data_IF_370916991794
#
_entry.id   IF_370916991794
#
_cell.length_a   1.000
_cell.length_b   1.000
_cell.length_c   1.000
_cell.angle_alpha   90.00
_cell.angle_beta   90.00
_cell.angle_gamma   90.00
#
_symmetry.space_group_name_H-M   'P 1'
#
loop_
_entity.id
_entity.type
_entity.pdbx_description
1 polymer ?
#
# COMPACT_ATOMS: atom_id res chain seq x y z
N UNK A 1 10.25 28.99 -8.29
CA UNK A 1 10.85 29.99 -9.19
C UNK A 1 11.64 29.33 -10.01
N UNK A 2 11.10 29.59 -10.86
CA UNK A 2 11.22 28.20 -12.23
C UNK A 2 12.69 28.51 -12.65
N UNK A 3 13.49 27.48 -12.59
CA UNK A 3 14.84 27.63 -12.49
C UNK A 3 15.29 26.96 -13.93
N UNK A 4 15.22 27.97 -14.77
CA UNK A 4 16.12 27.05 -16.24
C UNK A 4 17.53 27.08 -16.64
N UNK A 5 18.47 26.24 -16.55
CA UNK A 5 19.78 25.91 -16.82
C UNK A 5 19.67 24.64 -17.85
N UNK A 6 20.65 25.42 -18.96
CA UNK A 6 21.42 24.23 -19.53
C UNK A 6 22.75 23.77 -19.28
N UNK A 7 23.20 23.91 -18.19
CA UNK A 7 24.23 23.44 -17.85
C UNK A 7 24.60 21.55 -18.19
N UNK A 8 25.22 21.57 -18.52
CA UNK A 8 25.69 19.88 -18.86
C UNK A 8 25.77 18.87 -16.76
N UNK A 9 25.92 19.67 -16.17
CA UNK A 9 26.12 19.65 -14.40
C UNK A 9 24.92 18.33 -14.62
N UNK A 10 23.44 19.08 -15.18
CA UNK A 10 22.35 18.10 -14.74
C UNK A 10 22.05 16.87 -15.60
N UNK A 11 23.02 16.75 -16.45
CA UNK A 11 22.78 15.04 -17.22
C UNK A 11 22.66 14.18 -16.42
N UNK A 12 22.69 14.04 -15.24
CA UNK A 12 22.80 12.98 -14.76
C UNK A 12 21.91 12.94 -13.65
N UNK A 13 21.09 14.15 -13.20
CA UNK A 13 19.94 14.21 -12.73
C UNK A 13 18.67 13.62 -13.23
N UNK A 14 19.26 14.14 -15.24
CA UNK A 14 17.96 13.63 -16.08
C UNK A 14 18.38 12.14 -16.15
N UNK A 15 19.17 11.96 -16.26
CA UNK A 15 19.47 10.35 -16.36
C UNK A 15 18.97 9.46 -15.38
N UNK A 16 18.95 9.77 -13.97
CA UNK A 16 18.78 9.38 -13.30
C UNK A 16 16.72 9.56 -12.96
N UNK A 17 16.39 10.51 -13.62
CA UNK A 17 14.86 10.71 -13.64
C UNK A 17 14.41 9.71 -14.73
N UNK A 18 15.03 9.60 -15.98
CA UNK A 18 14.20 8.62 -16.99
C UNK A 18 14.45 7.30 -16.50
N UNK A 19 15.71 6.59 -15.58
CA UNK A 19 15.60 5.66 -14.66
C UNK A 19 14.37 4.92 -14.35
N UNK A 20 13.93 6.30 -13.29
CA UNK A 20 13.11 6.36 -12.18
C UNK A 20 12.18 5.83 -13.51
N UNK A 21 11.10 6.95 -14.35
CA UNK A 21 10.26 6.94 -14.99
C UNK A 21 10.22 5.43 -15.61
N UNK A 22 10.55 4.88 -15.88
CA UNK A 22 11.02 3.49 -16.36
C UNK A 22 10.26 2.37 -15.52
N UNK A 23 10.35 2.38 -14.10
CA UNK A 23 10.34 1.92 -13.20
C UNK A 23 8.81 2.21 -12.93
N UNK A 24 8.36 3.79 -12.88
CA UNK A 24 6.96 4.10 -12.72
C UNK A 24 6.27 3.33 -14.17
N UNK A 25 6.83 3.21 -15.12
CA UNK A 25 6.05 2.81 -16.07
C UNK A 25 5.74 0.88 -15.87
N UNK A 26 6.63 0.28 -15.17
CA UNK A 26 6.39 -0.80 -14.99
C UNK A 26 5.30 -1.02 -13.80
N UNK A 27 5.55 -0.39 -13.05
CA UNK A 27 4.52 -0.24 -11.47
C UNK A 27 3.17 0.07 -12.21
N UNK A 28 2.60 0.84 -13.14
CA UNK A 28 1.69 1.17 -13.90
C UNK A 28 1.01 -0.12 -14.58
N UNK A 29 1.89 -0.56 -15.47
CA UNK A 29 1.47 -1.49 -16.42
C UNK A 29 1.12 -2.67 -15.18
N UNK A 30 2.20 -3.02 -14.08
CA UNK A 30 1.98 -4.47 -12.85
C UNK A 30 0.11 -3.77 -12.49
N UNK A 31 -0.06 -2.65 -12.31
CA UNK A 31 -1.68 -2.23 -11.55
C UNK A 31 -2.34 -2.27 -12.74
N UNK A 32 -2.48 -2.27 -13.79
CA UNK A 32 -2.98 -2.16 -15.25
C UNK A 32 -3.20 -3.73 -15.24
N UNK A 33 -2.82 -4.54 -15.30
CA UNK A 33 -2.41 -6.06 -15.37
C UNK A 33 -3.38 -6.36 -14.77
N UNK A 34 -3.35 -6.41 -13.40
CA UNK A 34 -3.92 -6.98 -12.26
C UNK A 34 -5.50 -6.67 -12.56
N UNK A 35 -5.69 -5.45 -12.16
CA UNK A 35 -6.96 -4.66 -12.73
C UNK A 35 -7.69 -5.25 -14.05
N UNK A 36 -6.89 -5.48 -14.90
CA UNK A 36 -7.92 -6.53 -16.15
C UNK A 36 -7.68 -7.71 -15.99
N UNK A 37 -6.81 -8.73 -15.18
CA UNK A 37 -7.34 -9.81 -15.52
C UNK A 37 -8.24 -10.16 -14.07
N UNK A 38 -8.66 -9.12 -13.10
CA UNK A 38 -9.86 -9.04 -12.14
C UNK A 38 -11.06 -8.80 -12.17
N UNK A 39 -11.19 -8.00 -13.45
CA UNK A 39 -12.08 -6.91 -13.58
C UNK A 39 -13.49 -7.95 -13.90
N UNK A 40 -13.14 -9.20 -14.30
CA UNK A 40 -14.30 -10.29 -14.81
C UNK A 40 -14.51 -10.78 -13.02
N UNK A 41 -13.88 -10.94 -12.79
CA UNK A 41 -14.28 -11.46 -11.49
C UNK A 41 -14.80 -10.22 -10.29
N UNK A 42 -14.54 -9.37 -10.57
CA UNK A 42 -15.00 -7.72 -9.51
C UNK A 42 -16.33 -7.80 -9.88
N UNK A 43 -16.80 -8.26 -11.05
CA UNK A 43 -18.40 -7.59 -11.64
C UNK A 43 -19.28 -8.61 -11.04
N UNK A 44 -18.68 -9.55 -11.15
CA UNK A 44 -19.41 -10.94 -10.75
C UNK A 44 -19.65 -10.73 -8.80
N UNK A 45 -18.79 -10.38 -8.33
CA UNK A 45 -18.23 -10.76 -6.96
C UNK A 45 -18.85 -9.34 -6.14
N UNK A 46 -18.71 -8.09 -6.75
CA UNK A 46 -18.93 -7.17 -6.02
C UNK A 46 -19.98 -5.97 -6.72
N UNK A 47 -20.09 -5.67 -7.64
CA UNK A 47 -21.15 -5.67 -8.62
C UNK A 47 -22.50 -5.68 -8.32
N UNK A 48 -22.59 -7.13 -8.59
CA UNK A 48 -23.88 -8.51 -8.35
C UNK A 48 -24.53 -8.23 -7.01
N UNK A 49 -23.76 -8.00 -5.89
CA UNK A 49 -24.34 -7.91 -4.57
C UNK A 49 -24.25 -7.11 -3.63
N UNK A 50 -24.92 -6.89 -2.41
CA UNK A 50 -24.58 -6.22 -1.66
C UNK A 50 -23.74 -5.39 -0.98
N UNK A 51 -23.86 -4.01 -1.00
CA UNK A 51 -22.57 -3.17 -0.90
C UNK A 51 -21.92 -3.53 0.78
N UNK A 52 -21.02 -4.40 1.15
CA UNK A 52 -20.75 -4.52 2.28
C UNK A 52 -18.93 -3.51 3.34
N UNK A 53 -19.58 -3.06 3.64
CA UNK A 53 -17.98 -2.21 4.21
C UNK A 53 -16.85 -2.77 3.68
N UNK A 54 -16.62 -4.17 3.50
CA UNK A 54 -15.56 -4.85 2.50
C UNK A 54 -15.47 -4.55 1.73
N UNK A 55 -16.62 -4.90 0.33
CA UNK A 55 -17.12 -4.28 -0.79
C UNK A 55 -16.03 -2.85 -1.30
N UNK A 56 -16.51 -1.59 -0.12
CA UNK A 56 -16.45 -0.22 -0.25
C UNK A 56 -14.84 -0.13 -0.41
N UNK A 57 -14.21 -0.70 0.81
CA UNK A 57 -12.94 -0.53 1.18
C UNK A 57 -11.79 -1.28 -0.37
N UNK A 58 -12.03 -3.01 -0.48
CA UNK A 58 -11.77 -3.01 -2.03
C UNK A 58 -12.21 -2.34 -3.39
N UNK A 59 -13.08 -1.67 -3.37
CA UNK A 59 -13.70 -0.57 -4.29
C UNK A 59 -12.43 0.63 -4.29
N UNK A 60 -12.53 1.04 -3.43
CA UNK A 60 -11.80 2.18 -2.97
C UNK A 60 -10.14 2.01 -3.47
N UNK A 61 -9.43 0.66 -2.21
CA UNK A 61 -8.34 0.85 -2.81
C UNK A 61 -7.90 0.55 -4.44
N UNK A 62 -8.55 0.01 -4.86
CA UNK A 62 -8.36 -0.26 -6.35
C UNK A 62 -8.51 0.88 -7.17
N UNK A 63 -9.07 1.92 -6.80
CA UNK A 63 -9.42 3.22 -7.82
C UNK A 63 -8.69 4.16 -7.09
N UNK A 64 -8.32 4.44 -6.12
CA UNK A 64 -7.47 4.76 -5.18
C UNK A 64 -6.01 4.89 -6.07
N UNK A 65 -5.66 3.43 -6.55
CA UNK A 65 -4.48 2.85 -6.75
C UNK A 65 -4.25 3.39 -8.03
N UNK A 66 -5.41 2.98 -9.15
CA UNK A 66 -5.35 3.75 -10.86
C UNK A 66 -5.51 5.28 -11.15
N UNK A 67 -5.47 6.03 -9.93
CA UNK A 67 -6.11 7.71 -9.54
C UNK A 67 -4.28 7.58 -9.34
N UNK A 68 -3.69 7.68 -8.61
CA UNK A 68 -2.09 7.33 -7.88
C UNK A 68 -1.48 6.82 -9.19
N UNK A 69 -1.75 5.91 -9.63
CA UNK A 69 -1.01 5.51 -11.21
C UNK A 69 -0.99 7.28 -12.24
N UNK A 70 -2.24 6.90 -12.82
CA UNK A 70 -2.71 8.29 -13.43
C UNK A 70 -1.17 9.60 -12.98
N UNK A 71 -1.76 10.33 -11.68
CA UNK A 71 -1.02 11.19 -11.15
C UNK A 71 0.31 10.96 -11.09
N UNK A 72 1.09 9.71 -10.80
CA UNK A 72 2.67 9.91 -10.98
C UNK A 72 3.27 10.09 -12.31
N UNK A 73 2.47 9.23 -13.06
CA UNK A 73 2.71 9.53 -14.36
C UNK A 73 2.83 10.83 -14.97
N UNK A 74 2.00 11.37 -14.87
CA UNK A 74 1.25 12.61 -15.08
C UNK A 74 2.92 13.81 -14.79
N UNK A 75 3.47 13.48 -13.45
CA UNK A 75 4.39 13.85 -13.05
C UNK A 75 6.23 13.92 -13.72
N UNK A 76 6.44 12.58 -13.84
CA UNK A 76 7.53 11.96 -14.50
C UNK A 76 7.14 12.12 -16.33
N UNK A 77 6.13 13.02 -17.31
CA UNK A 77 6.02 12.86 -18.53
C UNK A 77 6.84 14.32 -18.47
N UNK A 78 8.13 14.35 -19.38
CA UNK A 78 8.79 15.71 -19.46
C UNK A 78 8.15 16.25 -20.58
N UNK A 79 7.20 15.92 -20.95
CA UNK A 79 6.45 17.15 -22.37
C UNK A 79 5.68 18.05 -22.20
N UNK A 80 4.79 17.63 -20.50
CA UNK A 80 4.20 18.29 -19.98
C UNK A 80 4.51 19.27 -18.84
N UNK A 81 4.42 21.05 -19.43
CA UNK A 81 5.12 22.05 -17.88
C UNK A 81 3.83 21.81 -17.13
N UNK A 82 4.09 21.50 -15.71
CA UNK A 82 3.42 21.28 -14.52
C UNK A 82 3.92 22.57 -13.43
N UNK A 83 3.33 24.20 -13.42
CA UNK A 83 3.22 24.89 -12.80
C UNK A 83 3.65 24.64 -11.22
N UNK A 84 4.65 25.18 -10.35
CA UNK A 84 4.94 25.25 -9.38
C UNK A 84 3.47 24.95 -8.48
N UNK A 85 2.75 25.24 -8.77
CA UNK A 85 1.38 24.50 -8.05
C UNK A 85 0.66 24.00 -8.44
N UNK A 86 1.00 23.06 -9.46
CA UNK A 86 -0.12 21.82 -9.55
C UNK A 86 1.54 21.05 -9.29
N UNK A 87 2.58 20.93 -8.88
CA UNK A 87 3.91 20.30 -8.96
C UNK A 87 3.78 20.42 -7.51
N UNK A 88 3.25 21.21 -6.47
CA UNK A 88 3.22 20.86 -5.37
C UNK A 88 1.73 19.95 -4.60
N UNK A 89 0.65 20.49 -5.11
CA UNK A 89 -0.46 19.78 -5.39
C UNK A 89 -0.36 18.14 -5.40
N UNK A 90 0.28 18.07 -6.55
CA UNK A 90 0.66 16.22 -7.28
C UNK A 90 1.75 15.77 -6.08
N UNK A 91 2.46 16.87 -5.56
CA UNK A 91 3.41 15.51 -4.64
C UNK A 91 2.93 15.49 -3.45
N UNK A 92 2.20 16.44 -2.75
CA UNK A 92 0.94 16.57 -1.73
C UNK A 92 0.22 15.19 -1.71
N UNK A 93 -0.46 15.37 -2.75
CA UNK A 93 -1.62 14.26 -2.93
C UNK A 93 -1.35 12.61 -2.88
N UNK A 94 0.53 12.78 -3.76
CA UNK A 94 1.23 11.35 -3.37
C UNK A 94 1.11 11.04 -2.22
N UNK A 95 1.55 11.92 -1.37
CA UNK A 95 2.16 11.94 -0.10
C UNK A 95 1.21 11.32 1.05
N UNK A 96 -0.30 11.73 0.96
CA UNK A 96 -1.42 11.61 1.68
C UNK A 96 -2.52 10.84 1.07
N UNK A 97 -2.39 10.18 -0.11
CA UNK A 97 -2.41 8.85 -0.67
C UNK A 97 -2.04 7.34 0.13
N UNK A 98 -0.50 7.71 0.09
CA UNK A 98 0.08 6.45 1.43
C UNK A 98 -0.29 6.68 2.47
N UNK A 99 -1.23 7.59 2.83
CA UNK A 99 -1.77 7.87 4.76
C UNK A 99 -3.10 7.15 4.35
N UNK A 100 -3.59 7.24 3.23
CA UNK A 100 -5.19 7.16 3.21
C UNK A 100 -5.39 5.43 2.92
N UNK A 101 -4.22 4.74 2.22
CA UNK A 101 -4.17 3.65 1.93
C UNK A 101 -3.72 2.92 3.33
N UNK A 102 -2.57 3.16 4.30
CA UNK A 102 -2.24 2.59 5.13
C UNK A 102 -3.81 2.23 6.37
N UNK A 103 -4.52 3.53 6.37
CA UNK A 103 -5.56 3.84 7.22
C UNK A 103 -6.64 2.68 6.82
N UNK A 104 -6.54 2.29 5.32
CA UNK A 104 -7.62 1.64 4.88
C UNK A 104 -7.33 -0.22 5.46
N UNK A 105 -5.69 -0.43 5.05
CA UNK A 105 -4.78 -1.64 5.54
C UNK A 105 -5.34 -2.25 6.41
N UNK A 106 -5.41 -0.57 7.42
CA UNK A 106 -5.53 -1.12 9.27
C UNK A 106 -6.81 -1.99 9.24
N UNK A 107 -7.75 -0.86 9.20
CA UNK A 107 -9.45 -1.06 8.51
C UNK A 107 -9.48 -3.04 8.31
N UNK A 108 -9.25 -3.34 7.33
CA UNK A 108 -8.91 -4.39 6.61
C UNK A 108 -8.60 -5.60 7.70
N UNK A 109 -7.19 -5.24 8.50
CA UNK A 109 -6.61 -6.30 9.44
C UNK A 109 -7.08 -6.33 10.47
N UNK A 110 -7.62 -5.15 11.11
CA UNK A 110 -8.41 -5.11 12.36
C UNK A 110 -10.00 -6.23 11.97
N UNK A 111 -10.64 -5.52 10.84
CA UNK A 111 -11.90 -6.84 10.59
C UNK A 111 -11.60 -8.22 10.47
N UNK A 112 -10.58 -8.59 9.76
CA UNK A 112 -10.06 -10.06 9.98
C UNK A 112 -9.51 -10.52 11.11
N UNK A 113 -8.62 -9.89 11.65
CA UNK A 113 -8.63 -10.07 13.57
C UNK A 113 -9.89 -10.57 14.00
N UNK A 114 -10.69 -9.38 13.79
CA UNK A 114 -11.64 -9.60 14.94
C UNK A 114 -12.74 -10.93 14.70
N UNK A 115 -12.34 -11.12 13.09
CA UNK A 115 -13.21 -12.67 12.57
C UNK A 115 -12.49 -14.12 13.64
N UNK A 116 -11.27 -13.42 13.29
CA UNK A 116 -10.20 -14.56 14.25
C UNK A 116 -10.43 -14.89 15.77
N UNK A 117 -10.48 -13.51 16.00
CA UNK A 117 -10.49 -13.41 17.40
C UNK A 117 -12.40 -14.25 18.38
N UNK A 118 -13.12 -14.91 17.44
CA UNK A 118 -14.62 -15.30 17.36
C UNK A 118 -15.29 -13.64 18.20
N UNK A 119 -15.09 -12.21 17.34
CA UNK A 119 -16.15 -11.70 17.38
C UNK A 119 -15.80 -11.09 18.91
N UNK A 120 -14.69 -11.50 19.87
CA UNK A 120 -14.26 -10.52 21.04
C UNK A 120 -14.60 -9.21 21.13
N UNK A 121 -15.27 -8.14 21.43
CA UNK A 121 -15.26 -6.74 21.82
C UNK A 121 -13.72 -5.86 22.53
N UNK A 122 -13.60 -6.98 23.34
CA UNK A 122 -12.41 -6.68 24.18
C UNK A 122 -11.31 -6.26 23.13
N UNK A 123 -10.62 -7.55 21.94
CA UNK A 123 -9.63 -7.24 21.69
C UNK A 123 -10.01 -6.48 20.65
N UNK A 124 -11.08 -5.98 19.90
CA UNK A 124 -11.62 -5.36 18.74
C UNK A 124 -11.73 -3.87 19.64
N UNK A 125 -12.03 -3.07 20.51
CA UNK A 125 -11.58 -2.19 21.41
C UNK A 125 -9.83 -2.06 21.52
N UNK A 126 -9.06 -3.05 21.91
CA UNK A 126 -7.89 -3.10 21.74
C UNK A 126 -7.37 -2.63 20.43
N UNK A 127 -7.47 -3.20 19.82
CA UNK A 127 -6.96 -2.99 17.84
C UNK A 127 -7.33 -1.66 17.71
N UNK A 128 -8.68 -1.19 17.64
CA UNK A 128 -9.34 0.02 17.20
C UNK A 128 -8.47 1.53 17.72
N UNK A 129 -7.81 1.18 19.13
CA UNK A 129 -7.56 2.23 20.02
C UNK A 129 -5.96 2.44 19.51
N UNK A 130 -5.61 1.34 19.48
CA UNK A 130 -4.09 1.10 19.17
C UNK A 130 -3.64 1.40 17.59
N UNK A 131 -4.61 1.02 17.06
CA UNK A 131 -4.63 1.68 15.46
C UNK A 131 -4.82 2.87 15.00
N UNK A 132 -5.90 3.78 15.74
CA UNK A 132 -6.36 4.66 15.59
C UNK A 132 -5.07 6.01 16.23
N UNK A 133 -4.07 5.81 17.71
CA UNK A 133 -3.29 6.52 17.99
C UNK A 133 -1.70 6.32 16.80
N UNK A 134 -1.37 5.28 16.18
CA UNK A 134 -1.08 5.05 15.38
C UNK A 134 -1.07 5.67 14.27
N UNK A 135 -2.40 5.92 13.58
CA UNK A 135 -2.64 6.07 12.34
C UNK A 135 -2.34 8.07 12.46
N UNK A 136 -3.27 8.20 13.73
CA UNK A 136 -3.07 9.87 14.32
C UNK A 136 -1.28 10.13 13.96
N UNK A 137 -0.96 9.13 14.15
CA UNK A 137 0.73 9.96 14.79
C UNK A 137 1.36 9.88 13.47
N UNK A 138 0.70 8.93 12.94
CA UNK A 138 1.65 9.08 11.32
C UNK A 138 0.95 10.74 10.24
N UNK A 139 0.03 10.62 10.40
CA UNK A 139 -0.72 11.58 10.25
C UNK A 139 -0.33 12.93 10.54
N UNK A 140 -0.06 12.97 11.82
CA UNK A 140 0.85 14.51 12.30
C UNK A 140 2.01 14.06 11.70
N UNK A 141 2.87 13.76 11.46
CA UNK A 141 4.07 13.10 11.37
C UNK A 141 4.17 13.98 9.80
N UNK A 142 3.19 13.32 8.46
CA UNK A 142 3.30 12.97 7.66
C UNK A 142 2.71 14.86 7.19
N UNK A 143 1.83 15.17 7.88
CA UNK A 143 1.41 17.10 8.15
C UNK A 143 2.55 17.83 8.24
N UNK A 144 3.49 17.51 9.15
CA UNK A 144 4.62 18.42 9.57
C UNK A 144 5.83 18.21 8.34
N UNK A 145 5.89 17.34 7.51
CA UNK A 145 6.31 16.66 6.49
C UNK A 145 6.59 17.56 5.61
N UNK A 146 4.96 17.43 5.23
CA UNK A 146 4.04 17.88 3.50
C UNK A 146 4.01 19.84 3.93
N UNK A 147 4.32 20.45 5.47
CA UNK A 147 4.02 21.97 5.14
C UNK A 147 5.46 22.10 5.25
N UNK A 148 6.62 21.55 5.41
CA UNK A 148 8.15 21.63 5.13
C UNK A 148 8.63 21.30 3.39
N UNK A 149 7.88 20.42 2.76
CA UNK A 149 8.23 19.95 1.43
C UNK A 149 7.56 21.16 0.19
N UNK A 150 8.43 22.01 -0.30
CA UNK A 150 7.78 22.27 -1.49
C UNK A 150 9.12 21.77 -2.78
N UNK A 151 7.65 21.25 -3.96
CA UNK A 151 7.64 20.94 -5.00
C UNK A 151 8.05 22.13 -5.97
N UNK A 152 9.37 22.07 -6.79
CA UNK A 152 9.16 23.23 -8.06
C UNK A 152 9.71 23.14 -9.07
N UNK A 153 9.26 23.52 -10.35
CA UNK A 153 9.67 22.91 -11.53
C UNK A 153 10.86 23.59 -11.81
N UNK A 154 11.65 22.38 -12.09
CA UNK A 154 13.22 22.93 -13.05
C UNK A 154 12.50 22.24 -14.28
N UNK A 155 13.56 23.45 -15.18
CA UNK A 155 13.28 23.34 -16.74
C UNK A 155 15.28 23.45 -16.69
N UNK A 156 15.73 22.03 -16.73
CA UNK A 156 16.70 21.42 -17.23
C UNK A 156 17.27 21.07 -18.47
N UNK A 157 18.06 21.70 -19.83
CA UNK A 157 18.14 21.30 -20.95
C UNK A 157 16.94 21.06 -21.92
N UNK A 158 15.60 21.76 -21.53
CA UNK A 158 14.36 21.68 -21.84
C UNK A 158 13.64 20.76 -21.56
N UNK A 159 13.74 20.09 -20.58
CA UNK A 159 13.15 18.88 -19.86
C UNK A 159 12.43 19.61 -18.22
N UNK A 160 11.18 19.48 -18.49
CA UNK A 160 10.30 20.29 -17.28
C UNK A 160 10.55 18.72 -16.19
N UNK A 161 10.88 19.08 -15.28
CA UNK A 161 11.24 18.19 -13.74
C UNK A 161 10.78 18.81 -12.34
N UNK A 162 10.02 17.80 -11.87
CA UNK A 162 9.48 18.42 -10.60
C UNK A 162 10.62 17.79 -9.77
N UNK A 163 11.64 19.02 -8.71
CA UNK A 163 12.12 18.93 -7.60
C UNK A 163 11.62 19.23 -6.29
N UNK A 164 11.39 17.89 -5.30
CA UNK A 164 10.79 18.36 -4.34
C UNK A 164 11.90 18.72 -3.74
N UNK A 165 12.02 19.75 -2.88
CA UNK A 165 12.55 20.66 -1.97
C UNK A 165 12.13 20.35 -0.20
N UNK A 166 13.62 20.35 0.40
CA UNK A 166 13.11 19.83 2.05
C UNK A 166 12.89 18.27 2.48
N UNK A 167 13.34 17.21 1.85
CA UNK A 167 13.55 15.88 1.94
C UNK A 167 14.00 15.83 2.92
N UNK A 168 13.04 15.58 4.50
CA UNK A 168 13.93 14.85 5.98
C UNK A 168 13.71 13.49 5.78
N UNK A 169 14.56 12.62 6.03
CA UNK A 169 14.47 11.03 5.43
C UNK A 169 14.30 10.34 7.08
N UNK A 170 14.53 11.28 7.96
CA UNK A 170 14.52 10.99 9.34
C UNK A 170 12.72 11.14 9.45
N UNK A 171 12.00 12.38 9.29
CA UNK A 171 10.56 11.96 9.26
C UNK A 171 9.88 11.03 8.54
N UNK A 172 10.21 10.58 7.02
CA UNK A 172 9.62 9.24 6.59
C UNK A 172 10.23 8.07 7.03
N UNK A 173 11.36 7.97 7.44
CA UNK A 173 11.98 6.41 8.40
C UNK A 173 10.45 6.39 10.19
N UNK A 174 10.90 7.80 10.67
CA UNK A 174 9.58 7.39 11.61
C UNK A 174 8.56 6.58 11.32
N UNK A 175 7.80 7.59 10.05
CA UNK A 175 6.59 7.18 9.80
C UNK A 175 6.33 5.59 9.27
N UNK A 176 7.40 5.10 8.80
CA UNK A 176 7.84 3.69 7.94
C UNK A 176 7.76 2.90 9.48
N UNK A 177 8.73 3.26 10.59
CA UNK A 177 8.90 2.36 11.73
C UNK A 177 7.53 2.10 12.75
N UNK A 178 6.61 3.62 12.50
CA UNK A 178 5.39 3.30 12.91
C UNK A 178 4.19 2.63 12.53
N UNK A 179 4.45 2.36 11.07
CA UNK A 179 3.42 1.63 10.16
C UNK A 179 3.94 -0.10 10.54
N UNK A 180 5.22 0.11 10.47
CA UNK A 180 5.97 -1.76 10.89
C UNK A 180 5.65 -2.05 12.26
N UNK A 181 5.63 -1.47 13.42
CA UNK A 181 5.38 -1.94 14.38
C UNK A 181 3.75 -1.86 14.68
N UNK A 182 3.07 -1.55 13.81
CA UNK A 182 1.47 -1.90 13.66
C UNK A 182 1.42 -3.20 13.12
N UNK A 183 1.95 -3.59 11.67
CA UNK A 183 1.85 -4.74 11.25
C UNK A 183 2.72 -5.92 11.80
N UNK A 184 3.89 -5.94 12.54
CA UNK A 184 4.00 -6.39 13.42
C UNK A 184 3.15 -7.04 15.07
N UNK A 185 2.50 -5.93 15.32
CA UNK A 185 1.32 -6.15 16.32
C UNK A 185 0.58 -7.03 15.85
N UNK A 186 -0.07 -6.82 14.41
CA UNK A 186 -1.14 -7.52 14.02
C UNK A 186 -0.55 -9.00 13.54
N UNK A 187 0.98 -9.17 13.18
CA UNK A 187 1.19 -10.65 12.84
C UNK A 187 1.16 -11.63 13.89
N UNK A 188 1.82 -10.97 15.48
CA UNK A 188 2.25 -11.50 16.80
C UNK A 188 0.01 -11.95 16.81
N UNK A 189 -0.35 -10.61 16.64
CA UNK A 189 -1.99 -11.37 17.19
C UNK A 189 -2.16 -12.57 16.12
N UNK A 190 -2.35 -12.53 15.19
CA UNK A 190 -2.57 -13.05 13.91
C UNK A 190 -2.13 -14.63 14.24
N UNK A 191 -0.77 -14.86 14.47
CA UNK A 191 -0.16 -16.20 14.86
C UNK A 191 0.02 -16.77 15.55
N UNK A 192 -0.71 -15.91 17.36
CA UNK A 192 -0.96 -16.32 18.43
C UNK A 192 -2.55 -16.99 18.21
N UNK A 193 -3.11 -15.98 17.52
CA UNK A 193 -4.94 -17.31 17.29
C UNK A 193 -4.69 -18.06 16.75
N UNK A 194 -3.33 -18.48 15.55
CA UNK A 194 -3.13 -19.63 14.78
C UNK A 194 -2.89 -20.39 15.93
N UNK A 195 -1.82 -20.62 16.45
CA UNK A 195 -1.22 -21.35 17.29
C UNK A 195 -1.77 -21.84 18.38
N UNK A 196 -3.02 -20.69 19.17
CA UNK A 196 -3.94 -21.49 20.12
C UNK A 196 -4.67 -22.12 19.49
N UNK A 197 -5.59 -21.94 18.15
CA UNK A 197 -6.66 -22.63 17.65
C UNK A 197 -5.90 -24.00 17.00
N UNK A 198 -4.69 -24.00 16.79
CA UNK A 198 -3.72 -25.63 16.27
C UNK A 198 -4.33 -26.11 17.48
N UNK A 199 -3.19 -25.72 18.62
CA UNK A 199 -3.19 -26.26 20.14
C UNK A 199 -4.60 -27.05 20.44
N UNK A 200 -5.48 -26.47 20.20
CA UNK A 200 -6.78 -26.34 20.72
C UNK A 200 -7.40 -27.15 19.65
N UNK A 201 -7.26 -27.35 18.56
CA UNK A 201 -7.80 -28.27 17.86
C UNK A 201 -7.02 -29.87 17.75
N UNK A 202 -5.86 -29.89 17.81
CA UNK A 202 -4.98 -31.06 18.53
C UNK A 202 -6.09 -31.83 19.63
N UNK A 203 -6.88 -31.22 20.18
CA UNK A 203 -7.58 -31.85 21.19
C UNK A 203 -9.58 -32.18 20.33
N UNK A 204 -9.24 -31.79 19.57
CA UNK A 204 -11.05 -32.09 18.74
C UNK A 204 -11.13 -32.30 17.40
N UNK A 205 -11.40 -33.00 16.50
CA UNK A 205 -11.29 -33.38 15.06
C UNK A 205 -12.49 -33.23 14.71
N UNK A 206 -13.41 -32.44 15.01
CA UNK A 206 -14.98 -32.42 14.67
C UNK A 206 -15.48 -31.47 13.40
N UNK A 207 -15.02 -30.73 13.32
CA UNK A 207 -15.37 -29.66 11.81
C UNK A 207 -14.24 -29.12 11.23
N UNK A 208 -14.43 -29.89 9.89
CA UNK A 208 -13.30 -30.01 8.35
C UNK A 208 -13.47 -28.45 7.89
N UNK A 209 -14.68 -28.18 7.52
CA UNK A 209 -15.00 -26.70 6.96
C UNK A 209 -14.41 -25.69 7.45
N UNK A 210 -14.45 -25.74 8.07
CA UNK A 210 -14.32 -24.43 9.41
C UNK A 210 -12.52 -24.12 9.56
N UNK A 211 -12.28 -25.25 9.61
CA UNK A 211 -10.54 -25.14 9.26
C UNK A 211 -10.06 -24.86 8.16
N UNK A 212 -10.59 -25.36 6.98
CA UNK A 212 -10.16 -25.19 5.65
C UNK A 212 -10.17 -23.28 5.63
N UNK A 213 -11.45 -22.93 6.29
CA UNK A 213 -11.43 -21.27 5.98
C UNK A 213 -10.53 -20.50 6.54
N UNK A 214 -10.43 -20.83 7.74
CA UNK A 214 -9.21 -20.65 8.78
C UNK A 214 -7.90 -20.69 8.08
N UNK A 215 -7.61 -22.00 7.33
CA UNK A 215 -6.04 -22.33 6.57
C UNK A 215 -5.74 -21.45 5.71
N UNK A 216 -6.86 -21.07 5.16
CA UNK A 216 -7.14 -20.23 3.78
C UNK A 216 -6.70 -18.65 4.61
N UNK A 217 -7.44 -18.86 5.55
CA UNK A 217 -7.13 -17.28 5.89
C UNK A 217 -5.80 -16.91 6.69
N UNK A 218 -5.36 -17.81 7.36
CA UNK A 218 -3.82 -17.76 7.87
C UNK A 218 -2.68 -17.74 6.94
N UNK A 219 -2.91 -18.88 5.67
CA UNK A 219 -2.36 -18.48 4.35
C UNK A 219 -1.99 -17.14 3.52
N UNK A 220 -3.30 -16.15 3.45
CA UNK A 220 -3.06 -15.09 2.79
C UNK A 220 -2.69 -13.97 3.64
N UNK A 221 -2.74 -14.23 5.13
CA UNK A 221 -2.26 -13.62 6.16
C UNK A 221 -0.41 -13.51 5.53
N UNK A 222 -0.04 -14.76 5.51
CA UNK A 222 1.37 -14.89 5.50
C UNK A 222 2.03 -14.19 4.42
N UNK A 223 0.88 -14.74 3.39
CA UNK A 223 2.00 -13.87 2.02
C UNK A 223 1.90 -12.31 1.91
N UNK A 224 0.48 -11.65 2.86
CA UNK A 224 0.46 -10.37 2.99
C UNK A 224 2.14 -9.83 3.74
N UNK A 225 1.80 -10.37 5.35
CA UNK A 225 3.09 -10.18 5.57
C UNK A 225 4.47 -10.37 5.43
N UNK A 226 4.59 -11.31 4.47
CA UNK A 226 5.96 -11.44 3.96
C UNK A 226 6.01 -10.43 2.67
N UNK A 227 5.01 -10.45 1.90
CA UNK A 227 5.27 -9.08 0.97
C UNK A 227 5.61 -7.61 2.17
N UNK A 228 4.84 -7.33 3.45
CA UNK A 228 4.54 -6.21 3.90
C UNK A 228 6.31 -5.95 4.51
N UNK A 229 7.40 -7.46 4.86
CA UNK A 229 8.18 -7.25 5.30
C UNK A 229 9.20 -6.84 4.50
N UNK A 230 9.22 -7.22 2.81
CA UNK A 230 10.62 -6.78 2.35
C UNK A 230 9.98 -6.06 1.84
N UNK A 231 8.68 -4.93 1.23
CA UNK A 231 8.71 -3.62 1.13
C UNK A 231 8.83 -2.85 2.40
N UNK A 232 8.88 -3.48 3.43
CA UNK A 232 9.16 -2.54 4.81
C UNK A 232 10.79 -2.50 4.78
N UNK A 233 11.74 -3.35 4.67
CA UNK A 233 12.87 -3.67 4.47
C UNK A 233 13.77 -2.37 3.25
N UNK A 234 12.96 -2.53 2.08
CA UNK A 234 13.45 -1.95 1.27
C UNK A 234 13.41 -0.15 1.47
N UNK A 235 12.14 -0.08 2.16
CA UNK A 235 12.03 1.65 2.34
C UNK A 235 13.08 1.65 4.07
N UNK A 236 12.81 1.15 4.87
CA UNK A 236 13.93 1.15 5.92
C UNK A 236 15.25 1.16 4.93
N UNK A 237 15.73 0.38 4.10
CA UNK A 237 17.13 0.74 4.14
C UNK A 237 16.84 2.07 3.00
N UNK A 238 16.16 2.64 2.18
CA UNK A 238 16.48 3.68 1.45
C UNK A 238 16.08 4.80 2.36
N UNK A 239 15.65 4.67 3.47
CA UNK A 239 15.49 6.02 4.51
C UNK A 239 16.64 6.00 5.16
N UNK A 240 17.01 5.22 5.59
CA UNK A 240 18.11 4.87 6.63
C UNK A 240 19.89 4.86 5.79
N UNK A 241 19.84 4.48 5.04
CA UNK A 241 21.53 4.34 4.19
C UNK A 241 21.38 5.53 2.67
N UNK A 242 22.40 6.71 3.12
CA UNK A 242 22.88 7.35 2.02
C UNK A 242 23.07 7.19 0.98
N UNK A 243 23.55 5.90 1.12
CA UNK A 243 24.48 5.40 -0.22
C UNK A 243 23.22 4.59 -1.61
N UNK A 244 22.14 4.20 -0.57
CA UNK A 244 20.89 3.48 -1.97
C UNK A 244 20.03 4.71 -1.46
N UNK A 245 19.94 5.52 -0.77
CA UNK A 245 18.97 6.79 -1.53
C UNK A 245 19.33 7.60 -3.00
N UNK A 246 20.43 7.60 -2.91
CA UNK A 246 20.71 8.42 -3.94
C UNK A 246 21.09 7.33 -5.46
N UNK A 247 21.06 5.91 -5.10
CA UNK A 247 20.59 4.84 -6.33
C UNK A 247 19.66 5.23 -6.83
N UNK A 248 19.31 5.72 -7.71
CA UNK A 248 17.91 5.63 -8.68
C UNK A 248 17.48 4.04 -8.69
N UNK A 249 18.25 3.39 -9.10
CA UNK A 249 17.82 1.86 -9.40
C UNK A 249 17.19 1.41 -7.74
N UNK A 250 18.04 1.05 -7.02
CA UNK A 250 17.31 1.30 -5.31
C UNK A 250 16.41 1.74 -5.36
N UNK A 251 15.83 3.11 -5.87
CA UNK A 251 14.77 3.86 -5.40
C UNK A 251 13.83 2.94 -6.69
N UNK A 252 13.47 2.96 -7.71
CA UNK A 252 12.70 2.23 -8.58
C UNK A 252 12.40 0.91 -8.45
N UNK A 253 13.32 -0.14 -7.40
CA UNK A 253 12.86 -1.75 -6.65
C UNK A 253 11.97 -0.78 -5.63
N UNK A 254 12.12 -0.09 -4.87
CA UNK A 254 11.50 0.20 -3.72
C UNK A 254 10.02 1.29 -3.68
N UNK A 255 9.78 1.74 -5.21
CA UNK A 255 8.55 2.00 -5.55
C UNK A 255 7.92 0.69 -6.37
N UNK A 256 8.10 -0.20 -7.00
CA UNK A 256 7.80 -1.32 -7.13
C UNK A 256 7.45 -2.27 -5.92
N UNK A 257 8.09 -2.47 -5.37
CA UNK A 257 7.43 -2.76 -3.92
C UNK A 257 6.06 -2.16 -3.03
N UNK A 258 6.64 -1.09 -2.90
CA UNK A 258 5.68 -0.03 -2.80
C UNK A 258 3.92 -0.71 -3.45
N UNK A 259 4.43 -0.15 -4.72
CA UNK A 259 2.89 -0.70 -5.57
C UNK A 259 2.38 -1.93 -5.29
N UNK A 260 3.04 -3.01 -5.35
CA UNK A 260 2.94 -4.46 -5.11
C UNK A 260 2.56 -5.03 -4.05
N UNK A 261 2.63 -3.94 -2.82
CA UNK A 261 1.82 -3.89 -1.92
C UNK A 261 1.03 -3.96 -1.38
N UNK A 262 0.25 -2.25 -1.51
CA UNK A 262 -0.12 -1.06 -1.78
C UNK A 262 -1.55 -1.92 -2.78
N UNK A 263 -1.56 -1.63 -3.87
CA UNK A 263 -2.20 -2.14 -5.13
C UNK A 263 -3.09 -3.31 -5.43
N UNK A 264 -1.44 -4.43 -4.79
CA UNK A 264 -2.31 -5.52 -5.50
C UNK A 264 -1.90 -6.56 -4.30
N UNK A 265 -1.50 -6.73 -3.21
CA UNK A 265 -1.38 -7.72 -2.10
C UNK A 265 -2.60 -6.90 -1.08
N UNK A 266 -2.80 -5.91 -1.08
CA UNK A 266 -3.65 -5.25 0.16
C UNK A 266 -5.39 -5.78 -0.35
N UNK A 267 -5.96 -5.55 -1.73
CA UNK A 267 -7.04 -5.73 -2.00
C UNK A 267 -7.14 -7.32 -2.38
N UNK A 268 -6.05 -7.90 -2.84
CA UNK A 268 -6.57 -9.34 -2.68
C UNK A 268 -6.34 -10.23 -1.58
N UNK A 269 -6.32 -9.74 -0.48
CA UNK A 269 -6.97 -10.03 0.89
C UNK A 269 -8.44 -9.89 0.95
N UNK A 270 -9.04 -9.45 0.53
CA UNK A 270 -10.31 -9.13 0.75
C UNK A 270 -11.30 -10.10 -0.33
N UNK A 271 -10.47 -9.97 -1.65
CA UNK A 271 -10.97 -10.77 -3.16
C UNK A 271 -10.46 -12.27 -2.69
N UNK A 272 -9.49 -13.22 -2.00
CA UNK A 272 -9.41 -14.46 -2.25
C UNK A 272 -10.92 -14.88 -1.03
N UNK A 273 -11.07 -14.03 0.10
CA UNK A 273 -11.84 -14.46 0.91
C UNK A 273 -13.45 -14.44 0.53
N UNK A 274 -13.48 -13.29 -0.42
CA UNK A 274 -15.02 -13.39 -1.36
C UNK A 274 -14.96 -14.71 -2.60
N UNK A 275 -13.96 -14.75 -2.86
CA UNK A 275 -13.81 -16.35 -3.83
C UNK A 275 -14.01 -17.25 -3.33
N UNK A 276 -13.07 -17.60 -2.58
CA UNK A 276 -13.91 -18.77 -1.22
C UNK A 276 -15.11 -19.25 -1.07
N UNK A 277 -15.52 -17.80 -0.10
CA UNK A 277 -17.40 -17.68 0.36
C UNK A 277 -18.69 -17.86 -1.13
N UNK A 278 -18.05 -17.12 -2.72
CA UNK A 278 -18.82 -18.03 -3.27
C UNK A 278 -18.28 -19.20 -3.76
N UNK A 279 -17.15 -19.74 -3.89
CA UNK A 279 -17.46 -21.24 -4.16
C UNK A 279 -17.78 -22.48 -3.47
N UNK A 280 -18.36 -21.89 -1.84
CA UNK A 280 -18.92 -22.86 -0.95
C UNK A 280 -20.20 -22.15 -1.32
N UNK A 281 -21.20 -21.05 -1.35
CA UNK A 281 -21.91 -21.30 -1.85
C UNK A 281 -22.76 -21.44 -2.84
N UNK A 282 -21.56 -21.59 -4.32
CA UNK A 282 -22.32 -22.34 -5.53
C UNK A 282 -22.24 -23.73 -5.02
N UNK A 283 -21.11 -24.60 -4.39
CA UNK A 283 -21.17 -26.30 -3.91
C UNK A 283 -22.63 -26.50 -3.16
N UNK A 284 -23.42 -25.65 -2.53
CA UNK A 284 -24.59 -26.04 -1.41
C UNK A 284 -25.51 -25.66 -2.29
N UNK A 285 -25.75 -24.96 -3.81
CA UNK A 285 -26.82 -25.21 -4.01
C UNK A 285 -26.96 -26.27 -5.17
N UNK A 286 -25.75 -26.79 -5.90
CA UNK A 286 -25.78 -27.89 -6.42
C UNK A 286 -26.41 -29.47 -5.62
N UNK A 287 -26.69 -28.99 -4.18
CA UNK A 287 -26.51 -30.36 -3.35
C UNK A 287 -28.40 -30.38 -3.04
#
# INVERSE_FOLDING_TARGET
MIIISDDPSWWPIINSQFLFSYSIVACCSIVMYDWALKFGQEVDLFWRHRWSLMTFLYLSMRYIGILFSINIMLEYLPAVSLTDMVSNIVSQVQTWVGVVLNFMLCVIMINRLHVMYQRSRKILIFLIVTSLTLTIAIGVITAIFSSRSSAEEAIASGFHLCGDYGYDSLLLSVTWMLATVWELLALCLAAWIALKNFRERKRRPTELIVADYFTLLIKSHLCYFVGFVVVSCFNLSFALSPKLSNSSIFGGFVQIAFFLQMFVLGPHLILIVRQHHAKLVALSTDT
#
